data_IF_694319278720
#
_entry.id   IF_694319278720
#
_cell.length_a   1.000
_cell.length_b   1.000
_cell.length_c   1.000
_cell.angle_alpha   90.00
_cell.angle_beta   90.00
_cell.angle_gamma   90.00
#
_symmetry.space_group_name_H-M   'P 1'
#
loop_
_entity.id
_entity.type
_entity.pdbx_description
1 polymer ?
#
# COMPACT_ATOMS: atom_id res chain seq x y z
N UNK A 1 21.23 21.18 -30.72
CA UNK A 1 20.53 21.30 -29.32
C UNK A 1 20.29 21.23 -28.41
N UNK A 2 21.32 19.98 -27.74
CA UNK A 2 21.23 19.41 -26.46
C UNK A 2 20.89 20.27 -25.08
N UNK A 3 19.88 19.86 -24.93
CA UNK A 3 18.77 20.32 -23.67
C UNK A 3 19.58 19.98 -21.87
N UNK A 4 20.46 21.07 -21.72
CA UNK A 4 21.43 20.75 -20.69
C UNK A 4 20.32 20.17 -19.30
N UNK A 5 20.38 19.38 -18.52
CA UNK A 5 19.28 18.73 -17.87
C UNK A 5 19.38 18.67 -16.65
N UNK A 6 20.48 19.69 -16.38
CA UNK A 6 21.08 20.25 -14.98
C UNK A 6 20.20 21.69 -14.30
N UNK A 7 19.40 22.75 -15.08
CA UNK A 7 19.14 23.68 -14.74
C UNK A 7 17.83 23.70 -14.07
N UNK A 8 17.52 24.42 -12.89
CA UNK A 8 16.26 24.08 -12.78
C UNK A 8 15.79 26.29 -12.27
N UNK A 9 14.50 26.25 -12.68
CA UNK A 9 13.96 27.40 -12.15
C UNK A 9 14.18 28.65 -10.89
N UNK A 10 15.08 29.70 -10.68
CA UNK A 10 14.88 29.65 -9.32
C UNK A 10 13.93 31.73 -9.15
N UNK A 11 13.61 31.61 -10.24
CA UNK A 11 12.85 33.06 -10.15
C UNK A 11 12.10 33.44 -11.47
N UNK A 12 10.94 34.11 -11.82
CA UNK A 12 10.72 35.07 -12.95
C UNK A 12 10.27 36.12 -12.54
N UNK A 13 10.77 36.85 -13.10
CA UNK A 13 10.38 38.41 -13.44
C UNK A 13 9.57 38.91 -14.73
N UNK A 14 9.23 39.81 -14.30
CA UNK A 14 8.66 40.67 -16.14
C UNK A 14 9.78 41.76 -16.57
N UNK A 15 10.66 41.64 -17.25
CA UNK A 15 11.80 42.60 -17.84
C UNK A 15 10.31 44.33 -17.73
N UNK A 16 11.21 45.21 -17.67
CA UNK A 16 10.73 46.67 -17.11
C UNK A 16 10.72 47.09 -18.05
N UNK A 17 11.75 46.84 -19.34
CA UNK A 17 11.98 47.82 -20.76
C UNK A 17 11.48 47.01 -21.73
N UNK A 18 10.88 45.58 -21.57
CA UNK A 18 10.37 45.19 -22.79
C UNK A 18 9.27 44.49 -22.48
N UNK A 19 8.45 44.62 -21.48
CA UNK A 19 7.95 43.69 -21.02
C UNK A 19 7.69 42.02 -21.28
N UNK A 20 8.75 41.60 -21.15
CA UNK A 20 8.71 40.04 -21.35
C UNK A 20 9.08 38.97 -20.00
N UNK A 21 8.40 38.17 -20.28
CA UNK A 21 8.71 37.17 -19.00
C UNK A 21 10.02 36.50 -18.85
N UNK A 22 10.94 36.95 -18.01
CA UNK A 22 12.22 36.45 -17.95
C UNK A 22 12.67 35.25 -16.83
N UNK A 23 13.20 33.89 -17.12
CA UNK A 23 12.73 33.13 -16.33
C UNK A 23 14.59 33.15 -15.69
N UNK A 24 14.73 32.90 -14.82
CA UNK A 24 16.26 32.80 -14.34
C UNK A 24 16.53 31.36 -13.82
N UNK A 25 17.63 30.72 -14.56
CA UNK A 25 17.75 29.28 -14.40
C UNK A 25 18.81 29.48 -13.66
N UNK A 26 19.36 28.55 -12.52
CA UNK A 26 20.56 28.07 -12.07
C UNK A 26 21.23 26.92 -12.80
N UNK A 27 22.40 27.01 -12.75
CA UNK A 27 23.22 25.63 -13.06
C UNK A 27 23.23 25.00 -11.41
N UNK A 28 23.65 23.82 -11.17
CA UNK A 28 23.54 23.49 -9.95
C UNK A 28 25.39 23.35 -10.36
N UNK A 29 25.91 24.21 -9.05
CA UNK A 29 27.16 24.22 -8.43
C UNK A 29 27.49 22.56 -8.59
N UNK A 30 28.82 22.77 -8.03
CA UNK A 30 29.39 21.06 -8.08
C UNK A 30 28.97 19.85 -7.52
N UNK A 31 29.20 18.95 -7.91
CA UNK A 31 28.40 17.32 -7.40
C UNK A 31 28.81 17.12 -5.75
N UNK A 32 29.36 18.13 -5.04
CA UNK A 32 29.34 17.59 -3.44
C UNK A 32 28.01 18.23 -3.21
N UNK A 33 27.63 19.97 -3.30
CA UNK A 33 26.51 20.71 -3.25
C UNK A 33 25.32 19.96 -3.26
N UNK A 34 25.09 19.34 -4.54
CA UNK A 34 24.14 18.55 -4.66
C UNK A 34 23.80 17.26 -4.02
N UNK A 35 24.61 16.09 -3.59
CA UNK A 35 24.76 15.45 -2.70
C UNK A 35 24.29 15.92 -1.46
N UNK A 36 24.88 16.78 -0.92
CA UNK A 36 24.42 17.71 0.18
C UNK A 36 22.81 17.94 0.39
N UNK A 37 22.46 18.50 -0.70
CA UNK A 37 20.89 18.75 -0.81
C UNK A 37 19.79 17.39 -0.99
N UNK A 38 20.57 16.74 -1.16
CA UNK A 38 19.57 15.19 -1.61
C UNK A 38 19.62 14.40 -0.09
N UNK A 39 20.85 14.77 0.53
CA UNK A 39 21.02 14.72 2.17
C UNK A 39 19.34 15.09 2.53
N UNK A 40 20.06 16.07 3.03
CA UNK A 40 18.82 16.92 3.53
C UNK A 40 17.41 16.53 2.86
N UNK A 41 17.13 17.14 1.46
CA UNK A 41 15.62 16.41 1.53
C UNK A 41 15.24 14.84 1.97
N UNK A 42 16.69 13.93 1.73
CA UNK A 42 16.04 12.29 2.46
C UNK A 42 15.95 12.56 3.65
N UNK A 43 16.59 13.23 4.67
CA UNK A 43 16.61 13.35 5.92
C UNK A 43 14.88 14.00 6.44
N UNK A 44 14.53 14.79 5.88
CA UNK A 44 13.36 15.56 5.92
C UNK A 44 12.18 14.38 5.42
N UNK A 45 12.17 13.74 4.61
CA UNK A 45 11.31 12.60 4.20
C UNK A 45 11.41 11.31 5.00
N UNK A 46 12.55 10.99 5.62
CA UNK A 46 12.81 9.69 6.42
C UNK A 46 12.22 10.27 7.36
N UNK A 47 12.33 11.36 8.05
CA UNK A 47 11.62 12.16 9.71
C UNK A 47 9.99 11.84 9.71
N UNK A 48 9.40 12.32 8.46
CA UNK A 48 7.86 12.15 8.17
C UNK A 48 7.63 11.10 7.96
N UNK A 49 8.19 9.87 7.20
CA UNK A 49 7.78 8.27 7.12
C UNK A 49 8.15 7.54 8.73
N UNK A 50 8.72 8.08 9.33
CA UNK A 50 9.39 7.34 10.48
C UNK A 50 8.07 8.09 11.42
N UNK A 51 7.45 8.90 11.34
CA UNK A 51 6.73 9.80 12.66
C UNK A 51 5.36 9.00 11.62
N UNK A 52 4.83 8.73 10.78
CA UNK A 52 4.01 8.30 10.32
C UNK A 52 3.75 6.49 9.92
N UNK A 53 4.91 5.76 9.64
CA UNK A 53 4.71 4.48 10.24
C UNK A 53 6.34 3.97 10.51
N UNK A 54 6.21 3.92 12.11
CA UNK A 54 7.26 3.62 13.13
C UNK A 54 8.23 2.67 12.47
N UNK A 55 6.76 1.29 12.78
CA UNK A 55 7.33 0.32 12.89
C UNK A 55 7.41 -0.79 11.79
N UNK A 56 7.46 0.25 10.27
CA UNK A 56 7.47 -0.98 8.87
C UNK A 56 8.53 -0.98 8.14
N UNK A 57 9.22 0.03 8.21
CA UNK A 57 9.96 0.49 7.05
C UNK A 57 11.31 0.52 8.15
N UNK A 58 12.54 0.38 7.04
CA UNK A 58 13.71 0.73 7.79
C UNK A 58 14.68 2.06 5.72
N UNK A 59 15.58 3.11 6.50
CA UNK A 59 15.28 4.15 5.58
C UNK A 59 17.08 4.06 5.12
N UNK A 60 18.09 2.78 5.08
CA UNK A 60 19.12 2.67 4.96
C UNK A 60 19.42 3.49 3.72
N UNK A 61 18.93 2.58 2.74
CA UNK A 61 19.17 3.10 0.65
C UNK A 61 18.05 3.78 0.63
N UNK A 62 17.67 4.84 1.34
CA UNK A 62 16.66 5.86 0.93
C UNK A 62 16.96 7.09 0.52
N UNK A 63 16.58 7.18 -1.23
CA UNK A 63 17.34 8.79 -1.46
C UNK A 63 15.85 9.43 -1.99
N UNK A 64 15.43 10.51 -1.55
CA UNK A 64 14.71 11.12 -2.30
C UNK A 64 15.04 12.37 -2.32
N UNK A 65 14.81 13.01 -3.87
CA UNK A 65 15.00 14.31 -4.51
C UNK A 65 13.59 15.16 -4.90
N UNK A 66 12.48 14.25 -5.21
CA UNK A 66 11.09 14.78 -5.46
C UNK A 66 10.33 14.09 -5.00
N UNK A 67 8.76 14.46 -5.13
CA UNK A 67 7.69 13.64 -4.62
C UNK A 67 7.39 12.35 -5.70
N UNK A 68 7.65 12.67 -7.30
CA UNK A 68 7.42 11.80 -7.90
C UNK A 68 8.48 10.39 -8.27
N UNK A 69 9.46 10.71 -7.26
CA UNK A 69 10.79 10.05 -6.92
C UNK A 69 10.61 8.47 -6.94
N UNK A 70 10.66 7.58 -7.33
CA UNK A 70 11.01 6.20 -6.89
C UNK A 70 12.04 6.29 -5.62
N UNK A 71 11.97 5.75 -4.65
CA UNK A 71 12.28 5.49 -3.07
C UNK A 71 12.33 3.88 -2.67
N UNK A 72 14.02 3.87 -2.31
CA UNK A 72 14.18 2.02 -1.66
C UNK A 72 13.82 2.37 -0.62
N UNK A 73 13.20 1.04 0.09
CA UNK A 73 13.04 1.06 1.54
C UNK A 73 13.03 -0.43 2.10
N UNK A 74 13.50 -0.37 2.92
CA UNK A 74 13.50 -1.70 3.59
C UNK A 74 12.58 -2.24 4.77
N UNK A 75 11.38 -3.31 4.23
CA UNK A 75 10.30 -3.90 5.14
C UNK A 75 10.67 -4.13 6.40
N UNK A 76 10.08 -3.46 7.40
CA UNK A 76 11.09 -4.27 8.81
C UNK A 76 10.69 -5.74 9.16
N UNK A 77 8.91 -6.12 8.51
CA UNK A 77 8.48 -7.31 8.75
C UNK A 77 9.62 -8.28 7.85
N UNK A 78 9.67 -7.90 6.69
CA UNK A 78 10.22 -9.17 5.64
C UNK A 78 11.53 -8.87 5.58
N UNK A 79 12.14 -8.22 6.27
CA UNK A 79 13.73 -8.02 5.98
C UNK A 79 14.47 -7.74 4.48
N UNK A 80 13.57 -7.06 3.81
CA UNK A 80 13.63 -7.22 2.28
C UNK A 80 13.55 -5.44 1.50
N UNK A 81 14.40 -5.23 0.77
CA UNK A 81 14.29 -4.02 0.09
C UNK A 81 13.27 -4.24 -1.35
N UNK A 82 12.30 -3.07 -1.19
CA UNK A 82 11.39 -2.72 -2.04
C UNK A 82 11.60 -1.32 -2.50
N UNK A 83 10.78 -0.69 -3.95
CA UNK A 83 10.71 0.47 -4.55
C UNK A 83 9.59 0.45 -4.43
N UNK A 84 9.37 2.02 -4.12
CA UNK A 84 7.68 2.88 -4.49
C UNK A 84 7.89 4.61 -4.91
N UNK A 85 6.62 4.89 -5.40
CA UNK A 85 7.22 6.23 -5.76
C UNK A 85 6.67 6.62 -3.89
N UNK A 86 7.54 7.92 -3.87
CA UNK A 86 7.55 8.61 -2.89
C UNK A 86 6.28 9.10 -2.45
N UNK A 87 5.08 9.35 -2.95
CA UNK A 87 3.80 10.01 -2.82
C UNK A 87 3.30 8.83 -2.05
N UNK A 88 3.35 7.34 -2.89
CA UNK A 88 2.34 6.41 -2.47
C UNK A 88 2.92 5.97 -1.13
N UNK A 89 4.23 6.02 -0.50
CA UNK A 89 4.77 5.87 0.53
C UNK A 89 4.03 6.46 1.64
N UNK A 90 4.27 7.48 1.15
CA UNK A 90 3.64 9.37 2.17
C UNK A 90 2.36 9.12 2.34
N UNK A 91 1.19 8.81 1.11
CA UNK A 91 0.08 8.57 1.22
C UNK A 91 -0.46 7.26 1.99
N UNK A 92 -0.84 6.14 1.45
CA UNK A 92 -0.90 4.82 1.93
C UNK A 92 -0.22 3.69 2.34
N UNK A 93 1.13 4.26 2.54
CA UNK A 93 2.22 3.14 3.58
C UNK A 93 1.95 2.41 2.37
N UNK A 94 1.82 2.01 1.43
CA UNK A 94 1.81 0.87 0.53
C UNK A 94 3.30 0.80 -0.02
N UNK A 95 3.57 -0.21 0.36
CA UNK A 95 5.39 -0.55 -0.50
C UNK A 95 5.80 -1.56 -0.52
N UNK A 96 5.61 -2.59 0.59
CA UNK A 96 6.03 -4.19 0.77
C UNK A 96 5.27 -5.15 0.12
N UNK A 97 5.90 -5.35 -1.55
CA UNK A 97 4.63 -6.58 -2.41
C UNK A 97 4.22 -7.70 -1.36
N UNK A 98 5.10 -8.21 -0.49
CA UNK A 98 4.65 -9.00 0.59
C UNK A 98 4.12 -9.08 1.42
N UNK A 99 4.00 -8.27 1.99
CA UNK A 99 2.57 -7.25 3.00
C UNK A 99 1.84 -7.24 2.28
N UNK A 100 1.48 -6.51 1.52
CA UNK A 100 0.45 -6.39 0.11
C UNK A 100 -0.08 -7.62 -0.16
N UNK A 101 0.31 -8.81 -0.31
CA UNK A 101 -0.21 -10.30 -0.68
C UNK A 101 -0.93 -10.85 0.59
N UNK A 102 0.22 -10.44 1.59
CA UNK A 102 -0.73 -11.16 3.23
C UNK A 102 -1.61 -10.54 3.58
N UNK A 103 -1.88 -9.50 3.30
CA UNK A 103 -3.34 -8.80 3.27
C UNK A 103 -4.36 -9.21 2.54
N UNK A 104 -3.52 -10.10 1.57
CA UNK A 104 -5.01 -10.05 0.54
C UNK A 104 -5.01 -11.42 0.54
N UNK A 105 -4.15 -12.15 1.18
CA UNK A 105 -3.92 -14.01 1.19
C UNK A 105 -4.93 -14.92 1.97
N UNK A 106 -5.38 -14.44 2.92
CA UNK A 106 -5.75 -15.06 4.18
C UNK A 106 -7.34 -14.97 4.07
N UNK A 107 -7.59 -15.75 2.78
CA UNK A 107 -8.99 -16.46 3.74
C UNK A 107 -8.47 -17.99 2.72
N UNK A 108 -7.94 -18.80 3.51
CA UNK A 108 -7.80 -20.15 2.88
C UNK A 108 -9.21 -20.59 4.09
N UNK A 109 -9.15 -22.24 3.16
CA UNK A 109 -10.41 -23.04 3.74
C UNK A 109 -10.38 -23.01 5.58
N UNK A 110 -8.96 -22.99 6.49
CA UNK A 110 -8.77 -23.11 7.25
C UNK A 110 -9.49 -21.69 8.51
N UNK A 111 -8.79 -20.60 7.19
CA UNK A 111 -9.19 -19.24 8.08
C UNK A 111 -10.92 -18.77 7.85
N UNK A 112 -11.39 -19.38 6.93
CA UNK A 112 -12.85 -19.30 6.55
C UNK A 112 -13.78 -20.56 7.64
N UNK A 113 -13.06 -21.17 8.18
CA UNK A 113 -13.33 -22.18 9.34
C UNK A 113 -13.66 -21.02 10.81
N UNK A 114 -12.41 -20.55 10.81
CA UNK A 114 -11.70 -19.93 12.40
C UNK A 114 -12.92 -18.75 12.27
N UNK A 115 -12.59 -17.85 11.11
CA UNK A 115 -13.63 -16.72 11.08
C UNK A 115 -15.07 -16.60 11.04
N UNK A 116 -15.50 -18.35 10.44
CA UNK A 116 -16.96 -18.51 10.08
C UNK A 116 -17.27 -18.38 11.79
N UNK A 117 -16.49 -19.77 12.15
CA UNK A 117 -17.00 -20.12 14.02
C UNK A 117 -17.03 -18.67 15.05
N UNK A 118 -15.92 -17.83 14.72
CA UNK A 118 -16.22 -16.49 15.33
C UNK A 118 -17.51 -15.70 15.13
N UNK A 119 -17.85 -15.83 13.86
CA UNK A 119 -19.06 -14.70 13.72
C UNK A 119 -20.77 -15.27 14.04
N UNK A 120 -20.63 -16.94 13.72
CA UNK A 120 -21.81 -17.62 13.93
C UNK A 120 -21.69 -18.80 14.72
N UNK A 121 -20.51 -18.67 15.65
CA UNK A 121 -20.31 -19.61 16.55
C UNK A 121 -20.55 -20.72 15.99
N UNK A 122 -20.77 -22.28 16.64
CA UNK A 122 -20.71 -23.79 16.22
C UNK A 122 -22.22 -23.81 15.27
N UNK A 123 -22.75 -22.65 15.24
CA UNK A 123 -23.98 -23.09 14.06
C UNK A 123 -24.02 -23.73 13.00
N UNK A 124 -22.94 -24.25 12.28
CA UNK A 124 -22.28 -24.50 11.47
C UNK A 124 -20.98 -25.41 11.12
N UNK A 125 -21.28 -26.73 10.55
CA UNK A 125 -20.56 -27.49 9.56
C UNK A 125 -19.77 -27.20 8.60
N UNK A 126 -18.21 -27.21 8.87
CA UNK A 126 -17.15 -26.62 7.57
C UNK A 126 -16.69 -27.98 6.78
N UNK A 127 -17.13 -28.86 7.13
CA UNK A 127 -16.18 -30.40 6.80
C UNK A 127 -15.93 -30.45 5.21
N UNK A 128 -17.39 -30.02 4.80
CA UNK A 128 -17.21 -29.62 3.73
C UNK A 128 -16.96 -28.67 2.29
N UNK A 129 -16.56 -27.88 2.91
CA UNK A 129 -15.34 -26.43 2.80
C UNK A 129 -14.56 -26.44 1.89
N UNK A 130 -14.87 -26.16 0.36
CA UNK A 130 -13.59 -26.42 -0.49
C UNK A 130 -13.23 -24.60 -0.81
N UNK A 131 -12.48 -24.35 -0.33
CA UNK A 131 -12.11 -22.60 -0.08
C UNK A 131 -10.72 -22.21 -1.71
N UNK A 132 -11.95 -21.72 -2.65
CA UNK A 132 -10.79 -21.49 -3.96
C UNK A 132 -10.84 -19.82 -3.69
N UNK A 133 -11.41 -19.14 -3.70
CA UNK A 133 -11.17 -17.61 -3.61
C UNK A 133 -12.88 -16.87 -3.08
N UNK A 134 -13.01 -15.42 -3.03
CA UNK A 134 -13.79 -15.29 -2.13
C UNK A 134 -14.98 -15.08 -2.73
N UNK A 135 -14.68 -14.74 -4.15
CA UNK A 135 -15.73 -14.66 -5.51
C UNK A 135 -16.45 -15.73 -5.49
N UNK A 136 -16.07 -17.15 -5.35
CA UNK A 136 -16.83 -18.58 -5.50
C UNK A 136 -17.51 -19.43 -4.17
N UNK A 137 -18.62 -19.55 -4.71
CA UNK A 137 -19.71 -20.21 -3.42
C UNK A 137 -18.79 -21.64 -3.04
N UNK A 138 -18.73 -21.67 -1.31
CA UNK A 138 -18.44 -22.89 -0.64
C UNK A 138 -19.44 -23.37 -0.22
N UNK A 139 -19.23 -24.65 0.23
CA UNK A 139 -20.87 -25.56 0.89
C UNK A 139 -20.54 -25.53 2.33
N UNK A 140 -21.39 -25.18 3.01
CA UNK A 140 -21.64 -25.03 4.36
C UNK A 140 -22.73 -25.57 4.63
N UNK A 141 -22.72 -26.45 5.88
CA UNK A 141 -23.41 -27.48 5.93
C UNK A 141 -24.64 -26.84 7.70
N UNK A 142 -25.53 -26.71 7.28
CA UNK A 142 -26.70 -26.01 8.70
C UNK A 142 -27.15 -27.93 9.03
N UNK A 143 -26.96 -27.60 10.43
CA UNK A 143 -27.12 -28.95 11.05
C UNK A 143 -28.46 -29.42 10.96
N UNK A 144 -29.46 -28.16 11.03
CA UNK A 144 -30.87 -28.36 11.03
C UNK A 144 -31.47 -28.57 9.24
N UNK A 145 -30.70 -27.88 8.58
CA UNK A 145 -31.42 -27.70 7.35
C UNK A 145 -30.48 -28.16 5.72
N UNK A 146 -29.23 -29.03 6.24
CA UNK A 146 -28.22 -29.32 5.84
C UNK A 146 -27.37 -28.54 4.84
N UNK A 147 -26.80 -29.04 3.67
CA UNK A 147 -25.60 -28.78 2.76
C UNK A 147 -26.71 -26.82 1.95
N UNK A 148 -25.74 -25.73 2.22
CA UNK A 148 -26.50 -24.79 1.29
C UNK A 148 -24.76 -23.91 0.81
N UNK A 149 -24.96 -22.90 -0.24
CA UNK A 149 -24.13 -22.80 -1.34
C UNK A 149 -23.75 -21.35 -0.38
N UNK A 150 -22.78 -20.87 -0.38
CA UNK A 150 -22.60 -18.91 0.11
C UNK A 150 -21.34 -18.86 -0.27
N UNK A 151 -21.16 -17.50 -0.78
CA UNK A 151 -20.17 -16.86 -1.13
C UNK A 151 -19.46 -16.45 0.24
N UNK A 152 -17.88 -16.53 0.74
CA UNK A 152 -17.08 -16.33 1.87
C UNK A 152 -17.41 -15.35 2.00
N UNK A 153 -17.37 -13.83 1.64
CA UNK A 153 -17.49 -12.78 1.53
C UNK A 153 -19.14 -12.49 2.39
N UNK A 154 -20.06 -13.45 1.57
CA UNK A 154 -21.06 -13.09 2.58
C UNK A 154 -21.49 -13.71 3.53
N UNK A 155 -20.96 -14.84 3.79
CA UNK A 155 -21.08 -15.72 5.12
C UNK A 155 -20.30 -15.13 6.30
N UNK A 156 -18.66 -14.39 5.54
CA UNK A 156 -17.60 -13.46 7.13
C UNK A 156 -18.55 -11.85 7.48
N UNK A 157 -18.44 -11.43 6.02
CA UNK A 157 -18.65 -10.09 5.93
C UNK A 157 -20.21 -9.75 5.92
N UNK A 158 -21.06 -9.84 5.40
CA UNK A 158 -22.47 -9.70 5.51
C UNK A 158 -23.34 -10.41 7.01
N UNK A 159 -22.48 -11.38 7.45
CA UNK A 159 -22.98 -12.46 8.53
C UNK A 159 -24.11 -13.04 7.70
N UNK A 160 -24.13 -13.24 6.91
CA UNK A 160 -25.48 -14.22 6.35
C UNK A 160 -25.34 -15.77 6.33
N UNK A 161 -26.12 -16.37 7.19
CA UNK A 161 -26.33 -17.96 7.39
C UNK A 161 -27.42 -18.81 6.46
N UNK A 162 -27.47 -19.70 6.97
CA UNK A 162 -28.75 -20.62 6.38
C UNK A 162 -29.67 -19.72 5.76
N UNK A 163 -30.17 -19.75 4.62
CA UNK A 163 -31.74 -19.08 4.53
C UNK A 163 -32.57 -19.50 4.91
N UNK A 164 -32.45 -20.95 5.26
CA UNK A 164 -34.04 -21.92 5.68
C UNK A 164 -34.00 -21.32 7.33
N UNK A 165 -32.71 -21.24 8.06
CA UNK A 165 -32.57 -20.72 9.46
C UNK A 165 -33.56 -19.34 9.70
N UNK A 166 -32.94 -18.65 8.83
CA UNK A 166 -34.15 -17.33 8.39
C UNK A 166 -35.21 -17.00 7.77
N UNK A 167 -35.54 -18.01 7.70
CA UNK A 167 -37.43 -18.32 7.40
C UNK A 167 -38.17 -19.04 8.04
N UNK A 168 -37.20 -19.33 8.83
CA UNK A 168 -38.23 -20.07 10.24
C UNK A 168 -38.63 -19.42 11.67
#
# INVERSE_FOLDING_TARGET
>A
MSLNIDSYLVETYRDNETGVLVKVYESCTTSSEYEHKVRELTNGFVRRLEHKWPDRFKFSLTRYTNTQCEVTLTCKKHLRDFKNYATYVMKSGDGCPECASESNKVICTESLVLIGEAVHGNRYDYSKTKFRNNKKKVVITCPLHGDFHITPTMHIQQEIGCPDCESS
#
